data_IF_890011072816
#
_entry.id   IF_890011072816
#
_cell.length_a   1.000
_cell.length_b   1.000
_cell.length_c   1.000
_cell.angle_alpha   90.00
_cell.angle_beta   90.00
_cell.angle_gamma   90.00
#
_symmetry.space_group_name_H-M   'P 1'
#
loop_
_entity.id
_entity.type
_entity.pdbx_description
1 polymer ?
#
# COMPACT_ATOMS: atom_id res chain seq x y z
N UNK A 1 -7.79 -15.42 28.77
CA UNK A 1 -6.60 -13.66 29.04
C UNK A 1 -5.95 -13.48 28.45
N UNK A 2 -5.59 -12.43 27.64
CA UNK A 2 -4.53 -12.11 26.67
C UNK A 2 -3.46 -11.77 27.79
N UNK A 3 -2.46 -12.79 27.28
CA UNK A 3 -0.99 -12.33 27.79
C UNK A 3 -0.36 -11.15 27.73
N UNK A 4 -0.72 -9.99 28.82
CA UNK A 4 -0.04 -8.65 28.45
C UNK A 4 1.21 -8.70 29.20
N UNK A 5 2.56 -8.61 28.52
CA UNK A 5 3.90 -8.31 28.85
C UNK A 5 3.93 -6.87 29.39
N UNK A 6 5.52 -6.94 30.33
CA UNK A 6 5.45 -5.73 30.82
C UNK A 6 5.44 -4.55 29.86
N UNK A 7 5.46 -3.48 30.08
CA UNK A 7 5.98 -2.03 29.66
C UNK A 7 6.83 -1.47 29.52
N UNK A 8 7.26 -0.89 28.68
CA UNK A 8 9.01 -0.34 29.30
C UNK A 8 8.45 0.60 30.97
N UNK A 9 7.59 1.14 31.04
CA UNK A 9 7.27 2.37 32.48
C UNK A 9 7.38 1.02 33.67
N UNK A 10 6.69 0.00 33.18
CA UNK A 10 6.56 -0.92 34.22
C UNK A 10 8.19 -1.86 34.78
N UNK A 11 9.30 -1.97 33.52
CA UNK A 11 10.53 -2.49 33.39
C UNK A 11 10.87 -1.12 34.38
N UNK A 12 11.27 0.15 33.93
CA UNK A 12 11.29 0.88 34.78
C UNK A 12 11.28 1.06 36.03
N UNK A 13 10.12 1.02 36.56
CA UNK A 13 9.71 0.75 37.65
C UNK A 13 10.27 0.04 38.77
N UNK A 14 9.88 -1.09 38.02
CA UNK A 14 10.92 -2.53 38.64
C UNK A 14 11.89 -2.33 38.97
N UNK A 15 13.08 -1.62 38.15
CA UNK A 15 14.74 -1.16 38.03
C UNK A 15 14.45 -0.46 39.42
N UNK A 16 14.06 0.97 39.35
CA UNK A 16 14.04 1.47 40.72
C UNK A 16 13.65 1.00 41.90
N UNK A 17 12.37 0.01 42.20
CA UNK A 17 11.67 -0.45 43.17
C UNK A 17 12.78 -1.87 43.79
N UNK A 18 13.77 -2.50 42.68
CA UNK A 18 14.79 -2.85 43.32
C UNK A 18 15.61 -2.61 43.97
N UNK A 19 15.83 -1.03 43.18
CA UNK A 19 17.23 -0.37 43.72
C UNK A 19 17.19 -0.23 45.49
N UNK A 20 15.68 -0.21 45.56
CA UNK A 20 14.97 -0.04 46.92
C UNK A 20 15.15 -1.26 47.68
N UNK A 21 15.94 -2.21 47.30
CA UNK A 21 15.37 -3.15 47.90
C UNK A 21 14.63 -4.32 48.29
N UNK A 22 13.57 -3.77 47.64
CA UNK A 22 12.24 -4.56 47.70
C UNK A 22 12.00 -5.74 47.12
N UNK A 23 11.23 -6.87 48.33
CA UNK A 23 11.15 -8.27 47.60
C UNK A 23 9.73 -8.39 46.29
N UNK A 24 10.40 -9.45 45.56
CA UNK A 24 9.86 -9.16 44.22
C UNK A 24 8.32 -9.15 44.61
N UNK A 25 7.79 -10.30 46.03
CA UNK A 25 6.03 -9.62 45.64
C UNK A 25 5.88 -8.21 46.69
N UNK A 26 6.71 -7.69 46.96
CA UNK A 26 6.24 -6.02 47.31
C UNK A 26 6.27 -5.15 45.90
N UNK A 27 6.97 -5.97 44.96
CA UNK A 27 7.39 -5.26 43.50
C UNK A 27 6.16 -5.68 42.85
N UNK A 28 5.49 -6.77 43.06
CA UNK A 28 4.38 -7.13 41.92
C UNK A 28 2.68 -6.89 42.49
N UNK A 29 2.76 -6.36 43.94
CA UNK A 29 2.40 -5.83 44.20
C UNK A 29 2.15 -4.23 43.94
N UNK A 30 2.85 -3.70 44.14
CA UNK A 30 2.99 -2.31 43.45
C UNK A 30 2.65 -2.24 42.38
N UNK A 31 2.86 -3.08 41.22
CA UNK A 31 2.85 -3.05 40.07
C UNK A 31 1.66 -3.79 39.40
N UNK A 32 0.37 -4.13 40.47
CA UNK A 32 -0.74 -5.19 40.08
C UNK A 32 -0.27 -6.02 39.09
N UNK A 33 0.86 -6.91 38.99
CA UNK A 33 1.07 -8.33 38.40
C UNK A 33 1.49 -9.49 39.40
N UNK A 34 1.49 -10.52 38.69
CA UNK A 34 1.16 -11.79 39.01
C UNK A 34 3.55 -11.56 39.97
N UNK A 35 3.58 -12.67 40.81
CA UNK A 35 4.84 -12.86 41.52
C UNK A 35 5.80 -13.36 40.42
N UNK A 36 4.94 -14.54 40.03
CA UNK A 36 5.90 -15.03 39.01
C UNK A 36 6.07 -14.28 37.48
N UNK A 37 5.47 -13.40 37.08
CA UNK A 37 5.62 -12.24 36.41
C UNK A 37 6.84 -11.51 36.15
N UNK A 38 7.08 -11.24 37.78
CA UNK A 38 8.10 -10.64 37.83
C UNK A 38 9.61 -11.46 38.03
N UNK A 39 9.17 -12.48 38.69
CA UNK A 39 10.61 -13.59 38.71
C UNK A 39 11.25 -13.68 37.21
N UNK A 40 9.79 -14.00 36.62
CA UNK A 40 10.53 -14.53 35.06
C UNK A 40 11.05 -13.69 34.69
N UNK A 41 10.83 -12.12 34.65
CA UNK A 41 11.32 -10.98 33.79
C UNK A 41 12.78 -10.57 34.39
N UNK A 42 13.25 -11.13 35.75
CA UNK A 42 14.28 -10.81 36.30
C UNK A 42 15.38 -12.43 35.69
N UNK A 43 14.77 -12.88 35.72
CA UNK A 43 15.41 -14.86 35.31
C UNK A 43 15.76 -14.46 33.81
N UNK A 44 15.57 -13.84 33.22
CA UNK A 44 15.43 -13.48 31.75
C UNK A 44 17.33 -12.94 31.81
N UNK A 45 17.22 -12.05 32.71
CA UNK A 45 18.38 -10.96 32.58
C UNK A 45 19.49 -11.65 32.87
N UNK A 46 20.98 -11.70 31.58
CA UNK A 46 21.91 -12.42 32.36
C UNK A 46 23.32 -11.48 33.03
N UNK A 47 22.38 -10.32 34.18
CA UNK A 47 23.69 -9.24 34.75
C UNK A 47 22.97 -8.38 35.12
N UNK A 48 23.38 -7.18 34.64
CA UNK A 48 22.79 -6.14 35.49
C UNK A 48 21.29 -6.11 34.78
N UNK A 49 20.27 -5.62 35.58
CA UNK A 49 18.82 -5.18 34.90
C UNK A 49 18.48 -4.25 34.27
N UNK A 50 18.48 -3.76 33.19
CA UNK A 50 18.46 -2.78 32.59
C UNK A 50 17.03 -2.67 31.47
N UNK A 51 16.13 -1.66 31.78
CA UNK A 51 14.65 -1.99 31.07
C UNK A 51 14.72 -1.90 29.51
N UNK A 52 15.61 -0.80 28.74
CA UNK A 52 16.18 -0.59 27.73
C UNK A 52 16.46 -1.76 26.80
N UNK A 53 17.59 -2.62 27.69
CA UNK A 53 18.07 -3.77 27.16
C UNK A 53 17.01 -4.67 27.08
N UNK A 54 16.10 -4.81 28.11
CA UNK A 54 15.62 -6.34 28.28
C UNK A 54 13.99 -5.58 27.68
N UNK A 55 13.98 -4.49 27.24
CA UNK A 55 12.77 -4.65 26.08
C UNK A 55 13.30 -4.40 24.55
N UNK A 56 14.53 -4.39 24.57
CA UNK A 56 15.21 -4.63 23.27
C UNK A 56 15.38 -5.82 22.93
N UNK A 57 15.80 -6.81 23.61
CA UNK A 57 16.18 -8.12 23.56
C UNK A 57 14.37 -8.74 23.39
N UNK A 58 13.23 -8.46 24.28
CA UNK A 58 11.85 -8.96 24.18
C UNK A 58 11.54 -8.97 22.61
N UNK A 59 11.59 -7.07 22.21
CA UNK A 59 11.42 -6.99 20.56
C UNK A 59 12.72 -7.91 19.51
N UNK A 60 13.81 -8.21 20.03
CA UNK A 60 13.96 -8.71 19.16
C UNK A 60 13.80 -10.19 18.90
N UNK A 61 13.81 -10.78 20.04
CA UNK A 61 13.13 -12.32 19.91
C UNK A 61 11.66 -12.36 19.48
N UNK A 62 10.88 -11.46 19.56
CA UNK A 62 9.44 -11.81 19.31
C UNK A 62 9.44 -11.28 17.32
N UNK A 63 10.33 -10.55 17.94
CA UNK A 63 10.51 -10.56 15.72
C UNK A 63 11.00 -11.82 15.20
N UNK A 64 11.94 -12.56 15.72
CA UNK A 64 12.09 -13.82 15.23
C UNK A 64 11.37 -15.48 15.96
N UNK A 65 10.64 -14.69 16.51
CA UNK A 65 9.61 -16.12 16.87
C UNK A 65 8.84 -16.34 16.10
N UNK A 66 8.23 -16.00 15.09
CA UNK A 66 7.40 -16.23 14.13
C UNK A 66 8.12 -17.28 13.07
N UNK A 67 7.38 -18.30 12.66
CA UNK A 67 7.58 -19.59 11.68
C UNK A 67 8.07 -18.49 10.12
N UNK A 68 9.66 -18.62 9.64
CA UNK A 68 9.61 -17.76 8.62
C UNK A 68 8.88 -18.36 6.91
N UNK A 69 8.71 -17.28 6.35
CA UNK A 69 7.44 -17.81 4.91
C UNK A 69 8.09 -18.77 4.67
N UNK A 70 7.75 -19.55 3.82
CA UNK A 70 7.96 -20.48 3.01
C UNK A 70 8.91 -19.93 1.82
N UNK A 71 8.29 -19.22 1.06
CA UNK A 71 9.70 -18.43 -0.32
C UNK A 71 10.17 -17.40 0.25
N UNK A 72 10.02 -16.77 1.25
CA UNK A 72 11.38 -15.64 1.70
C UNK A 72 12.76 -17.06 1.98
N UNK A 73 12.18 -18.05 2.64
CA UNK A 73 13.15 -19.29 3.21
C UNK A 73 14.01 -19.93 1.63
N UNK A 74 13.31 -19.83 0.74
CA UNK A 74 13.36 -21.13 -0.85
C UNK A 74 13.78 -19.55 -1.92
N UNK A 75 14.54 -19.19 -1.93
CA UNK A 75 15.02 -18.10 -3.50
C UNK A 75 14.37 -19.14 -4.94
N UNK A 76 14.75 -19.90 -4.52
CA UNK A 76 15.08 -21.25 -5.77
C UNK A 76 13.58 -21.08 -6.28
N UNK A 77 12.71 -21.40 -5.61
CA UNK A 77 10.71 -21.59 -5.56
C UNK A 77 10.32 -20.63 -5.85
N UNK A 78 10.36 -19.46 -5.10
CA UNK A 78 10.50 -18.30 -5.43
C UNK A 78 10.21 -17.33 -7.04
N UNK A 79 11.77 -17.76 -7.61
CA UNK A 79 12.21 -17.44 -8.95
C UNK A 79 11.62 -18.54 -9.79
N UNK A 80 11.31 -19.90 -9.28
CA UNK A 80 10.08 -20.74 -10.28
C UNK A 80 8.57 -20.39 -10.94
N UNK A 81 8.25 -19.81 -9.56
CA UNK A 81 6.93 -19.46 -9.26
C UNK A 81 7.21 -18.05 -10.15
N UNK A 82 8.11 -16.90 -10.04
CA UNK A 82 8.17 -16.08 -11.45
C UNK A 82 7.68 -16.36 -12.68
N UNK A 83 8.62 -17.00 -13.00
CA UNK A 83 9.00 -18.09 -13.99
C UNK A 83 7.50 -18.29 -14.91
N UNK A 84 7.20 -19.21 -13.85
CA UNK A 84 5.66 -19.70 -14.28
C UNK A 84 4.61 -18.58 -14.89
N UNK A 85 4.86 -17.25 -13.79
CA UNK A 85 3.39 -16.49 -14.30
C UNK A 85 3.54 -15.43 -15.08
N UNK A 86 5.28 -15.02 -15.31
CA UNK A 86 5.52 -14.05 -16.24
C UNK A 86 5.90 -14.88 -17.62
N UNK A 87 6.97 -16.01 -17.92
CA UNK A 87 7.04 -16.12 -19.04
C UNK A 87 6.18 -17.02 -19.54
N UNK A 88 5.79 -17.91 -18.73
CA UNK A 88 4.36 -19.53 -18.72
C UNK A 88 2.83 -18.59 -18.98
N UNK A 89 2.61 -17.48 -17.62
CA UNK A 89 0.79 -16.83 -17.69
C UNK A 89 0.15 -18.19 -16.80
N UNK A 90 0.89 -18.58 -15.85
CA UNK A 90 0.32 -19.77 -15.30
C UNK A 90 -0.07 -19.37 -14.23
N UNK A 91 -1.93 -19.78 -13.75
CA UNK A 91 -2.34 -19.19 -12.49
C UNK A 91 -1.46 -19.87 -11.02
N UNK A 92 -1.74 -19.57 -9.78
CA UNK A 92 -1.04 -19.89 -8.81
C UNK A 92 -1.37 -21.42 -8.76
N UNK A 93 -3.40 -21.48 -8.71
CA UNK A 93 -3.49 -22.93 -8.67
C UNK A 93 -2.57 -24.06 -9.72
N UNK A 94 -3.03 -23.82 -11.26
CA UNK A 94 -1.64 -24.40 -12.17
C UNK A 94 -0.11 -24.79 -11.49
N UNK A 95 0.36 -23.60 -10.80
CA UNK A 95 1.68 -23.86 -10.55
C UNK A 95 1.44 -24.81 -9.35
N UNK A 96 0.51 -25.17 -8.40
CA UNK A 96 0.41 -25.60 -7.01
C UNK A 96 -0.02 -27.39 -7.53
N UNK A 97 -0.21 -27.39 -8.90
CA UNK A 97 -0.59 -28.28 -9.35
C UNK A 97 0.03 -29.39 -10.19
N UNK A 98 1.06 -28.58 -10.92
CA UNK A 98 2.22 -28.82 -11.36
C UNK A 98 2.78 -29.17 -10.54
N UNK A 99 3.42 -28.30 -9.41
CA UNK A 99 4.38 -28.97 -8.25
C UNK A 99 3.83 -30.01 -7.72
N UNK A 100 2.76 -30.04 -7.39
CA UNK A 100 2.15 -31.40 -6.53
C UNK A 100 2.25 -32.99 -7.08
N UNK A 101 2.15 -32.71 -8.64
CA UNK A 101 2.45 -33.83 -10.00
C UNK A 101 3.80 -34.13 -10.13
N UNK A 102 4.71 -33.30 -10.01
CA UNK A 102 6.15 -33.76 -10.23
C UNK A 102 6.71 -33.68 -8.89
N UNK A 103 6.23 -33.69 -7.49
CA UNK A 103 6.67 -33.94 -6.46
C UNK A 103 7.60 -32.83 -6.08
N UNK A 104 7.84 -31.58 -6.88
CA UNK A 104 8.87 -30.49 -6.31
C UNK A 104 8.84 -30.04 -5.07
N UNK A 105 7.82 -29.28 -4.93
CA UNK A 105 7.37 -28.95 -4.13
C UNK A 105 5.90 -28.71 -3.34
N UNK A 106 5.86 -28.50 -1.91
CA UNK A 106 4.54 -28.29 -1.29
C UNK A 106 4.25 -26.87 -1.14
N UNK A 107 3.64 -26.32 -1.83
CA UNK A 107 3.04 -25.18 -1.93
C UNK A 107 1.65 -24.81 -2.06
N UNK A 108 0.42 -24.02 -1.60
CA UNK A 108 -0.21 -24.12 -1.49
C UNK A 108 -0.37 -22.13 -2.17
N UNK A 109 -1.64 -22.53 -2.98
CA UNK A 109 -1.60 -21.29 -3.97
C UNK A 109 -1.98 -20.02 -3.26
N UNK A 110 -2.54 -19.95 -1.93
CA UNK A 110 -3.03 -18.95 -1.29
C UNK A 110 -1.67 -18.55 -0.36
N UNK A 111 -0.54 -19.20 -0.47
CA UNK A 111 1.01 -18.95 -0.21
C UNK A 111 1.30 -17.98 -1.55
N UNK A 112 0.93 -18.36 -2.63
CA UNK A 112 1.72 -17.98 -3.82
C UNK A 112 0.98 -16.53 -4.02
N UNK A 113 -0.14 -16.33 -3.34
CA UNK A 113 -1.58 -14.95 -3.58
C UNK A 113 -1.11 -14.24 -2.69
N UNK A 114 -0.71 -14.90 -1.49
CA UNK A 114 -0.55 -13.81 -0.44
C UNK A 114 1.02 -13.31 -0.75
N UNK A 115 1.80 -13.80 -1.41
CA UNK A 115 3.19 -12.81 -1.71
C UNK A 115 3.09 -11.76 -2.91
N UNK A 116 2.24 -12.51 -3.69
CA UNK A 116 1.44 -11.42 -4.97
C UNK A 116 0.88 -10.40 -4.47
N UNK A 117 0.10 -10.34 -3.28
CA UNK A 117 -0.52 -9.34 -2.57
C UNK A 117 0.32 -8.51 -1.64
N UNK A 118 1.29 -8.79 -1.34
CA UNK A 118 2.79 -8.43 -0.19
C UNK A 118 3.91 -7.85 -1.17
N UNK A 119 3.73 -7.82 -2.51
CA UNK A 119 4.76 -7.69 -3.42
C UNK A 119 6.43 -8.03 -3.31
N UNK A 120 6.19 -9.38 -2.46
CA UNK A 120 7.37 -10.43 -1.91
C UNK A 120 7.79 -11.20 -2.86
N UNK A 121 7.49 -11.20 -4.24
CA UNK A 121 8.09 -12.04 -5.17
C UNK A 121 9.47 -11.65 -5.46
N UNK A 122 10.08 -9.92 -5.66
CA UNK A 122 10.87 -9.57 -5.84
C UNK A 122 10.97 -8.88 -6.83
N UNK A 123 10.25 -8.82 -7.97
CA UNK A 123 9.84 -7.91 -9.04
C UNK A 123 9.74 -6.57 -8.57
N UNK A 124 10.26 -5.79 -9.83
CA UNK A 124 10.70 -4.34 -9.70
C UNK A 124 8.98 -3.85 -10.52
N UNK A 125 8.39 -2.69 -10.21
CA UNK A 125 7.86 -2.17 -10.71
C UNK A 125 8.58 -1.43 -12.30
N UNK A 126 7.79 -1.54 -13.22
CA UNK A 126 8.27 -0.95 -14.45
C UNK A 126 7.54 0.65 -14.33
N UNK A 127 7.35 1.27 -13.68
CA UNK A 127 6.49 2.38 -14.18
C UNK A 127 5.20 3.09 -13.14
N UNK A 128 5.02 3.95 -13.17
CA UNK A 128 3.79 4.39 -12.37
C UNK A 128 2.25 3.99 -12.62
N UNK A 129 1.87 3.13 -12.46
CA UNK A 129 0.95 2.43 -12.09
C UNK A 129 0.77 1.34 -12.34
N UNK A 130 2.02 0.73 -13.01
CA UNK A 130 2.37 -0.67 -13.07
C UNK A 130 1.41 -1.53 -11.52
N UNK A 131 0.84 -2.41 -11.63
CA UNK A 131 0.73 -3.24 -10.77
C UNK A 131 1.67 -4.91 -10.72
N UNK A 132 2.40 -4.42 -11.16
CA UNK A 132 3.73 -5.80 -10.86
C UNK A 132 3.48 -7.19 -11.49
N UNK A 133 3.42 -7.93 -10.91
CA UNK A 133 2.92 -9.75 -11.18
C UNK A 133 1.64 -9.74 -11.09
N UNK A 134 0.79 -9.36 -11.12
CA UNK A 134 -0.60 -8.96 -10.83
C UNK A 134 -1.55 -9.06 -11.76
N UNK A 135 -0.89 -8.23 -13.05
CA UNK A 135 -1.50 -8.36 -14.49
C UNK A 135 -1.08 -9.13 -15.17
N UNK A 136 -0.47 -10.13 -15.05
CA UNK A 136 -0.03 -11.42 -15.79
C UNK A 136 -1.21 -12.64 -15.05
N UNK A 137 -1.51 -12.52 -13.95
CA UNK A 137 -2.56 -13.43 -13.60
C UNK A 137 -3.84 -13.20 -14.46
N UNK A 138 -4.86 -14.59 -14.78
CA UNK A 138 -5.77 -14.39 -15.71
C UNK A 138 -6.97 -13.65 -14.55
N UNK A 139 -7.33 -12.78 -15.12
CA UNK A 139 -8.49 -12.01 -14.85
C UNK A 139 -10.21 -12.22 -15.30
N UNK A 140 -10.47 -12.97 -14.72
CA UNK A 140 -11.97 -13.34 -15.24
C UNK A 140 -12.90 -11.66 -15.12
N UNK A 141 -13.21 -12.04 -15.81
CA UNK A 141 -14.26 -10.60 -16.41
C UNK A 141 -13.80 -9.41 -16.92
N UNK A 142 -14.00 -8.70 -17.44
CA UNK A 142 -13.27 -7.13 -17.58
C UNK A 142 -13.53 -6.15 -16.24
N UNK A 143 -12.98 -5.54 -15.63
CA UNK A 143 -13.09 -4.68 -14.57
C UNK A 143 -14.29 -3.91 -15.06
N UNK A 144 -15.59 -3.70 -14.73
CA UNK A 144 -16.40 -2.72 -15.15
C UNK A 144 -16.59 -1.35 -14.46
N UNK A 145 -15.82 -0.84 -15.14
CA UNK A 145 -16.04 0.78 -14.37
C UNK A 145 -17.31 1.34 -14.35
N UNK A 146 -18.18 2.04 -13.59
CA UNK A 146 -18.98 2.43 -13.44
C UNK A 146 -19.82 3.57 -14.54
N UNK A 147 -20.42 2.88 -15.26
CA UNK A 147 -20.42 4.28 -16.46
C UNK A 147 -20.77 5.46 -16.48
N UNK A 148 -20.51 5.61 -14.78
CA UNK A 148 -21.11 7.40 -14.22
C UNK A 148 -19.25 7.68 -14.03
N UNK A 149 -18.34 7.13 -14.29
CA UNK A 149 -17.19 7.65 -14.22
C UNK A 149 -16.26 8.31 -15.32
N UNK A 150 -16.89 9.59 -15.07
CA UNK A 150 -16.16 10.69 -16.15
C UNK A 150 -14.80 10.79 -15.75
N UNK A 151 -13.65 9.96 -16.32
CA UNK A 151 -12.30 10.56 -16.05
C UNK A 151 -11.99 11.76 -17.01
N UNK A 152 -12.47 12.95 -16.90
CA UNK A 152 -11.86 14.15 -17.41
C UNK A 152 -10.45 13.91 -16.54
N UNK A 153 -9.43 13.62 -17.64
CA UNK A 153 -8.27 14.22 -16.95
C UNK A 153 -8.24 15.62 -17.38
N UNK A 154 -8.53 16.61 -15.79
CA UNK A 154 -8.40 17.70 -16.43
C UNK A 154 -7.05 18.07 -17.18
N UNK A 155 -6.68 18.61 -18.04
CA UNK A 155 -5.69 19.32 -18.27
C UNK A 155 -5.04 20.17 -17.35
N UNK A 156 -3.64 20.01 -16.75
CA UNK A 156 -3.54 21.01 -15.98
C UNK A 156 -2.81 21.99 -16.90
N UNK A 157 -3.48 23.36 -17.23
CA UNK A 157 -3.06 24.35 -18.15
C UNK A 157 -3.75 25.66 -17.04
N UNK A 158 -2.76 26.33 -17.14
CA UNK A 158 -2.91 27.75 -16.39
C UNK A 158 -3.69 28.98 -17.50
N UNK A 159 -5.27 27.95 -16.92
CA UNK A 159 -6.17 29.39 -17.54
C UNK A 159 -6.81 30.04 -16.62
N UNK A 160 -7.36 31.20 -16.54
CA UNK A 160 -8.72 31.79 -15.96
C UNK A 160 -9.42 31.10 -16.13
N UNK A 161 -9.93 30.81 -14.33
CA UNK A 161 -11.37 30.91 -14.61
C UNK A 161 -12.55 31.47 -14.51
N UNK A 162 -13.71 31.19 -15.37
CA UNK A 162 -14.90 31.77 -15.94
C UNK A 162 -15.20 32.51 -14.48
N UNK A 163 -15.32 32.25 -13.66
CA UNK A 163 -15.68 33.12 -12.58
C UNK A 163 -14.41 33.79 -12.00
N UNK A 164 -13.77 33.68 -12.51
CA UNK A 164 -12.13 34.98 -11.99
C UNK A 164 -12.05 36.22 -12.87
N UNK A 165 -12.52 36.05 -13.86
CA UNK A 165 -12.77 36.82 -15.28
C UNK A 165 -12.61 38.23 -14.71
N UNK A 166 -12.07 39.22 -15.16
CA UNK A 166 -11.78 40.59 -15.08
C UNK A 166 -13.69 41.01 -15.66
N UNK A 167 -13.91 42.05 -14.35
CA UNK A 167 -15.47 42.44 -15.27
C UNK A 167 -15.43 43.03 -16.32
N UNK A 168 -14.86 43.83 -16.76
CA UNK A 168 -14.05 44.51 -18.37
C UNK A 168 -14.92 43.41 -19.01
N UNK A 169 -14.66 42.17 -19.15
CA UNK A 169 -14.55 41.22 -20.52
C UNK A 169 -16.06 40.77 -20.38
N UNK A 170 -16.98 40.63 -19.13
CA UNK A 170 -17.99 40.32 -19.05
C UNK A 170 -19.05 41.79 -19.76
N UNK A 171 -18.86 42.69 -19.15
CA UNK A 171 -19.21 44.19 -20.18
C UNK A 171 -18.86 44.02 -21.68
N UNK A 172 -17.89 43.74 -22.00
CA UNK A 172 -17.96 43.38 -23.27
C UNK A 172 -17.51 44.64 -24.36
N UNK A 173 -16.53 45.28 -23.36
CA UNK A 173 -16.23 46.40 -24.20
C UNK A 173 -15.06 46.24 -24.94
N UNK A 174 -14.27 45.52 -25.57
CA UNK A 174 -13.52 45.24 -26.51
C UNK A 174 -13.30 44.00 -26.87
N UNK A 175 -13.14 44.21 -28.28
CA UNK A 175 -12.66 42.99 -29.15
C UNK A 175 -11.25 42.12 -29.17
N UNK A 176 -11.20 40.88 -29.16
CA UNK A 176 -10.06 40.59 -29.21
C UNK A 176 -10.50 39.38 -27.31
N UNK A 177 -11.66 39.87 -26.69
CA UNK A 177 -11.80 38.54 -25.91
C UNK A 177 -12.45 37.09 -26.44
N UNK A 178 -11.28 36.61 -27.10
CA UNK A 178 -12.14 35.25 -27.42
C UNK A 178 -11.87 33.98 -26.31
N UNK A 179 -13.20 33.81 -26.66
CA UNK A 179 -14.20 31.91 -25.81
C UNK A 179 -13.64 31.31 -26.77
N UNK A 180 -13.19 30.19 -25.96
CA UNK A 180 -12.23 28.68 -26.78
C UNK A 180 -13.06 27.54 -26.29
N UNK A 181 -14.17 26.60 -27.05
CA UNK A 181 -14.46 25.84 -26.79
C UNK A 181 -14.50 24.71 -27.41
N UNK A 182 -14.73 23.22 -27.04
CA UNK A 182 -14.78 21.92 -27.84
C UNK A 182 -16.49 21.23 -28.06
N UNK A 183 -16.51 20.59 -28.66
CA UNK A 183 -17.79 19.87 -28.66
C UNK A 183 -17.75 18.89 -29.32
N UNK A 184 -17.55 17.97 -28.59
CA UNK A 184 -17.36 16.76 -28.89
C UNK A 184 -18.44 16.18 -29.98
N UNK A 185 -18.36 15.44 -30.90
CA UNK A 185 -19.70 14.48 -31.33
C UNK A 185 -20.03 13.41 -30.63
N UNK A 186 -21.23 12.77 -31.24
CA UNK A 186 -21.88 11.92 -29.91
C UNK A 186 -21.16 10.89 -30.55
N UNK A 187 -20.67 10.24 -31.17
CA UNK A 187 -19.57 9.11 -30.95
C UNK A 187 -18.20 9.19 -30.69
N UNK A 188 -17.82 10.56 -30.22
CA UNK A 188 -16.69 10.82 -29.93
C UNK A 188 -15.21 10.38 -30.16
N UNK A 189 -15.85 10.68 -31.92
CA UNK A 189 -14.09 10.49 -32.77
C UNK A 189 -14.39 12.18 -32.99
N UNK A 190 -15.12 12.84 -33.37
CA UNK A 190 -15.11 14.06 -33.84
C UNK A 190 -15.53 14.85 -33.24
N UNK A 191 -14.21 16.06 -33.05
CA UNK A 191 -14.39 17.46 -32.21
C UNK A 191 -14.37 18.73 -32.83
N UNK A 192 -15.19 19.37 -32.57
CA UNK A 192 -15.14 20.56 -33.39
C UNK A 192 -14.98 21.44 -32.51
N UNK A 193 -13.74 22.23 -33.06
CA UNK A 193 -13.47 23.15 -32.38
C UNK A 193 -13.89 25.08 -32.40
N UNK A 194 -14.63 25.83 -31.11
CA UNK A 194 -15.05 26.40 -31.65
C UNK A 194 -14.39 28.14 -30.64
N UNK A 195 -14.06 29.14 -31.28
CA UNK A 195 -13.28 30.35 -31.32
C UNK A 195 -14.21 31.44 -31.54
N UNK A 196 -14.94 32.50 -30.29
CA UNK A 196 -15.62 33.11 -30.23
C UNK A 196 -15.29 34.74 -29.95
N UNK A 197 -15.41 35.85 -30.52
CA UNK A 197 -14.90 36.88 -29.71
C UNK A 197 -16.20 37.18 -28.88
N UNK A 198 -15.86 37.94 -27.75
CA UNK A 198 -17.10 38.34 -27.17
C UNK A 198 -17.72 38.71 -27.48
N UNK A 199 -17.65 40.33 -27.78
CA UNK A 199 -17.89 41.35 -28.52
C UNK A 199 -18.50 41.49 -29.89
N UNK A 200 -17.69 40.96 -30.88
CA UNK A 200 -18.04 40.98 -31.81
C UNK A 200 -18.98 39.50 -32.80
N UNK A 201 -18.91 38.84 -31.80
CA UNK A 201 -19.53 37.79 -32.40
C UNK A 201 -18.86 37.12 -33.14
N UNK A 202 -17.74 37.34 -33.53
CA UNK A 202 -17.30 36.58 -34.93
C UNK A 202 -17.19 35.04 -34.18
N UNK A 203 -17.46 33.96 -34.99
CA UNK A 203 -17.28 32.59 -34.80
C UNK A 203 -16.50 31.76 -35.79
N UNK A 204 -15.53 31.60 -35.34
CA UNK A 204 -14.60 30.65 -36.43
C UNK A 204 -14.57 29.01 -35.69
N UNK A 205 -14.84 28.21 -36.54
CA UNK A 205 -15.38 26.73 -36.22
C UNK A 205 -14.35 26.12 -37.18
N UNK A 206 -13.38 24.73 -36.61
CA UNK A 206 -12.78 24.23 -37.03
C UNK A 206 -12.83 23.03 -36.46
N UNK A 207 -13.01 21.71 -37.37
CA UNK A 207 -13.09 20.48 -37.14
C UNK A 207 -11.49 19.96 -37.52
N UNK A 208 -10.78 19.65 -35.57
CA UNK A 208 -9.50 18.96 -35.10
C UNK A 208 -9.54 17.94 -35.04
N UNK A 209 -10.68 17.03 -34.65
CA UNK A 209 -10.51 15.47 -34.80
C UNK A 209 -11.97 14.89 -35.61
#
# INVERSE_FOLDING_TARGET
MSYKHLTIKEREMLMFLRAKRLSIRAVALRLGRNPSTISRELKRCAGHYSPSKEENDYHQKRKNCHKKRLLDSHPQLRRQIVYYILDLHWSPEQITARFNKEHQWCVSYNTIYRHIYQHNLGEKYSSHGDTGIQRHLRHKHRTRYSKNTRRHREVQTDYISIHERPGFINQRQRIGDWEIDTVIGRTGHSILLTVVDRLSRLTLIKKVA
#
